data_IF_363742720652
#
_entry.id   IF_363742720652
#
_cell.length_a   1.000
_cell.length_b   1.000
_cell.length_c   1.000
_cell.angle_alpha   90.00
_cell.angle_beta   90.00
_cell.angle_gamma   90.00
#
_symmetry.space_group_name_H-M   'P 1'
#
loop_
_entity.id
_entity.type
_entity.pdbx_description
1 polymer ?
#
# COMPACT_ATOMS: atom_id res chain seq x y z
N UNK A 1 85.54 42.36 25.83
CA UNK A 1 85.87 43.39 25.56
C UNK A 1 87.10 43.73 24.89
N UNK A 2 86.73 44.30 23.51
CA UNK A 2 87.67 44.47 22.23
C UNK A 2 87.50 43.63 21.35
N UNK A 3 87.00 44.43 20.52
CA UNK A 3 87.15 44.01 18.50
C UNK A 3 86.87 42.85 17.95
N UNK A 4 86.62 42.64 16.31
CA UNK A 4 87.20 43.56 14.98
C UNK A 4 86.56 42.82 14.22
N UNK A 5 85.26 43.69 13.52
CA UNK A 5 85.13 43.56 12.13
C UNK A 5 86.42 43.00 11.25
N UNK A 6 86.11 42.77 9.83
CA UNK A 6 84.35 42.64 9.49
C UNK A 6 85.18 41.30 8.12
N UNK A 7 84.38 41.34 7.05
CA UNK A 7 85.00 41.53 5.92
C UNK A 7 84.78 39.86 4.57
N UNK A 8 84.11 39.62 3.94
CA UNK A 8 84.51 39.16 2.29
C UNK A 8 84.54 37.62 2.70
N UNK A 9 84.01 37.27 1.68
CA UNK A 9 84.49 36.52 0.43
C UNK A 9 82.99 36.49 -0.65
N UNK A 10 82.82 37.36 -1.44
CA UNK A 10 82.12 37.48 -2.84
C UNK A 10 83.22 36.48 -3.74
N UNK A 11 82.53 35.48 -3.99
CA UNK A 11 82.92 34.72 -5.68
C UNK A 11 82.30 33.53 -5.65
N UNK A 12 81.42 33.26 -7.09
CA UNK A 12 81.24 32.11 -7.78
C UNK A 12 80.27 31.40 -7.35
N UNK A 13 78.82 31.97 -7.77
CA UNK A 13 77.81 30.88 -8.23
C UNK A 13 76.89 31.70 -9.07
N UNK A 14 77.45 32.30 -10.19
CA UNK A 14 76.94 32.40 -11.41
C UNK A 14 76.98 31.21 -12.35
N UNK A 15 75.93 30.24 -13.09
CA UNK A 15 75.74 29.28 -13.62
C UNK A 15 75.29 27.88 -13.46
N UNK A 16 74.54 27.53 -12.21
CA UNK A 16 73.46 26.70 -12.38
C UNK A 16 72.34 26.79 -12.12
N UNK A 17 71.28 27.63 -12.06
CA UNK A 17 69.56 27.47 -12.20
C UNK A 17 68.97 27.75 -13.13
N UNK A 18 69.99 28.06 -14.32
CA UNK A 18 68.94 28.20 -15.74
C UNK A 18 68.18 27.01 -16.63
N UNK A 19 69.16 26.00 -15.66
CA UNK A 19 68.74 24.07 -16.71
C UNK A 19 67.50 23.73 -15.84
N UNK A 20 67.30 23.65 -14.73
CA UNK A 20 66.38 22.85 -14.08
C UNK A 20 64.70 23.55 -14.10
N UNK A 21 64.42 24.64 -14.22
CA UNK A 21 63.35 25.16 -14.31
C UNK A 21 62.56 24.42 -15.74
N UNK A 22 63.17 24.18 -16.64
CA UNK A 22 62.52 24.23 -18.07
C UNK A 22 62.11 22.15 -17.86
N UNK A 23 63.11 21.20 -17.16
CA UNK A 23 62.14 20.08 -16.67
C UNK A 23 61.29 19.79 -15.46
N UNK A 24 61.26 20.98 -14.62
CA UNK A 24 60.17 20.71 -13.88
C UNK A 24 58.59 21.19 -14.20
N UNK A 25 58.70 21.91 -15.59
CA UNK A 25 57.56 22.36 -15.83
C UNK A 25 56.87 21.24 -16.56
N UNK A 26 57.65 20.43 -17.43
CA UNK A 26 57.45 19.25 -18.05
C UNK A 26 57.30 17.98 -17.33
N UNK A 27 57.34 17.95 -16.43
CA UNK A 27 57.23 17.22 -15.22
C UNK A 27 55.93 17.20 -14.59
N UNK A 28 55.73 18.21 -14.37
CA UNK A 28 53.87 18.64 -13.95
C UNK A 28 53.03 18.15 -14.94
N UNK A 29 53.26 18.54 -16.36
CA UNK A 29 52.67 19.11 -17.31
C UNK A 29 52.53 17.65 -17.88
N UNK A 30 53.53 16.52 -17.73
CA UNK A 30 52.76 14.67 -17.52
C UNK A 30 52.22 14.48 -16.65
N UNK A 31 52.46 15.00 -15.38
CA UNK A 31 51.45 14.14 -14.15
C UNK A 31 49.83 14.82 -14.29
N UNK A 32 49.72 16.16 -14.96
CA UNK A 32 48.38 16.43 -15.00
C UNK A 32 47.91 16.17 -16.27
N UNK A 33 48.92 15.64 -17.56
CA UNK A 33 47.86 14.63 -18.81
C UNK A 33 47.60 13.28 -17.99
N UNK A 34 48.45 12.32 -17.08
CA UNK A 34 47.91 11.57 -16.21
C UNK A 34 46.67 11.30 -15.77
N UNK A 35 46.89 12.53 -14.78
CA UNK A 35 45.59 12.39 -13.87
C UNK A 35 44.18 12.81 -15.52
N UNK A 36 44.46 13.51 -16.08
CA UNK A 36 43.05 13.73 -16.86
C UNK A 36 43.18 12.66 -17.57
N UNK A 37 43.81 11.68 -18.10
CA UNK A 37 43.61 10.61 -18.59
C UNK A 37 42.94 9.21 -17.81
N UNK A 38 43.21 9.38 -16.60
CA UNK A 38 42.49 8.38 -15.30
C UNK A 38 41.33 8.96 -15.23
N UNK A 39 40.87 10.13 -15.01
CA UNK A 39 39.59 10.50 -14.97
C UNK A 39 38.95 10.48 -15.94
N UNK A 40 38.85 10.68 -17.52
CA UNK A 40 38.73 10.44 -18.52
C UNK A 40 38.24 8.77 -18.91
N UNK A 41 38.81 7.91 -18.36
CA UNK A 41 38.99 6.71 -18.56
C UNK A 41 37.48 6.28 -17.43
N UNK A 42 37.97 6.88 -15.81
CA UNK A 42 36.69 6.40 -15.31
C UNK A 42 35.81 6.88 -15.15
N UNK A 43 35.54 7.86 -15.95
CA UNK A 43 34.53 8.69 -16.51
C UNK A 43 33.23 7.44 -17.33
N UNK A 44 34.60 7.28 -18.49
CA UNK A 44 33.76 6.56 -19.62
C UNK A 44 33.89 5.17 -19.32
N UNK A 45 34.36 4.55 -18.31
CA UNK A 45 33.89 3.23 -17.65
C UNK A 45 32.30 3.05 -16.74
N UNK A 46 32.28 4.71 -16.21
CA UNK A 46 31.09 4.47 -15.33
C UNK A 46 29.84 4.70 -16.55
N UNK A 47 30.42 5.89 -17.67
CA UNK A 47 28.92 5.42 -18.63
C UNK A 47 28.79 4.38 -19.24
N UNK A 48 30.02 3.54 -19.43
CA UNK A 48 30.02 2.25 -20.27
C UNK A 48 28.65 1.18 -19.31
N UNK A 49 28.92 1.36 -17.97
CA UNK A 49 28.43 0.79 -17.22
C UNK A 49 27.12 1.06 -17.17
N UNK A 50 27.01 2.80 -16.87
CA UNK A 50 25.20 3.07 -16.63
C UNK A 50 24.46 2.36 -18.68
N UNK A 51 25.79 2.85 -19.22
CA UNK A 51 25.01 2.51 -20.75
C UNK A 51 24.41 0.97 -21.02
N UNK A 52 25.03 -0.39 -20.21
CA UNK A 52 24.41 -1.30 -20.60
C UNK A 52 23.78 -1.56 -18.80
N UNK A 53 23.81 -1.26 -17.89
CA UNK A 53 22.53 -1.26 -17.21
C UNK A 53 21.64 -0.59 -17.81
N UNK A 54 21.69 0.91 -18.43
CA UNK A 54 20.01 1.02 -19.29
C UNK A 54 19.85 0.26 -20.06
N UNK A 55 20.29 -0.57 -21.49
CA UNK A 55 20.11 -1.19 -21.75
C UNK A 55 19.54 -2.53 -21.18
N UNK A 56 20.26 -3.21 -20.51
CA UNK A 56 19.29 -3.97 -19.48
C UNK A 56 18.17 -4.07 -18.94
N UNK A 57 18.00 -2.39 -17.95
CA UNK A 57 16.65 -2.21 -17.76
C UNK A 57 16.06 -1.68 -19.04
N UNK A 58 16.09 -1.22 -20.13
CA UNK A 58 15.12 -1.22 -21.17
C UNK A 58 14.61 -2.57 -21.75
N UNK A 59 15.00 -3.70 -21.81
CA UNK A 59 14.82 -4.60 -22.03
C UNK A 59 14.41 -5.65 -20.76
N UNK A 60 14.63 -5.30 -19.85
CA UNK A 60 13.59 -5.70 -18.76
C UNK A 60 12.48 -5.27 -18.39
N UNK A 61 12.56 -4.09 -18.69
CA UNK A 61 11.39 -2.74 -18.91
C UNK A 61 10.52 -3.33 -20.25
N UNK A 62 10.69 -3.71 -21.48
CA UNK A 62 10.28 -4.19 -22.77
C UNK A 62 9.30 -5.63 -22.19
N UNK A 63 9.96 -6.45 -21.82
CA UNK A 63 9.78 -7.85 -21.14
C UNK A 63 8.80 -7.62 -20.14
N UNK A 64 9.27 -6.51 -18.78
CA UNK A 64 8.24 -6.28 -18.19
C UNK A 64 6.80 -5.39 -18.75
N UNK A 65 7.03 -4.59 -19.74
CA UNK A 65 5.72 -3.50 -20.28
C UNK A 65 4.69 -5.04 -21.59
N UNK A 66 5.68 -5.91 -21.94
CA UNK A 66 4.51 -6.98 -22.57
C UNK A 66 3.98 -7.91 -21.54
N UNK A 67 4.71 -7.82 -20.32
CA UNK A 67 4.10 -8.55 -19.07
C UNK A 67 2.44 -7.79 -18.22
N UNK A 68 3.03 -6.41 -18.31
CA UNK A 68 1.90 -5.54 -18.16
C UNK A 68 0.64 -5.08 -18.78
N UNK A 69 0.95 -5.25 -20.12
CA UNK A 69 -0.06 -5.57 -21.53
C UNK A 69 -0.98 -6.72 -21.09
N UNK A 70 -0.40 -8.68 -20.48
CA UNK A 70 -0.90 -9.03 -19.91
C UNK A 70 -1.73 -9.91 -18.84
N UNK A 71 -1.88 -8.45 -18.14
CA UNK A 71 -3.30 -8.43 -17.26
C UNK A 71 -4.72 -8.96 -18.01
N UNK A 72 -4.47 -9.83 -19.43
CA UNK A 72 -5.42 -10.56 -19.65
C UNK A 72 -4.93 -11.96 -18.88
N UNK A 73 -4.39 -12.57 -18.55
CA UNK A 73 -3.72 -13.66 -17.79
C UNK A 73 -4.52 -13.89 -16.50
N UNK A 74 -5.52 -13.03 -16.01
CA UNK A 74 -6.61 -13.91 -14.95
C UNK A 74 -7.96 -14.12 -15.34
N UNK A 75 -8.20 -14.53 -16.73
CA UNK A 75 -8.73 -15.59 -17.55
C UNK A 75 -9.19 -17.20 -17.37
N UNK A 76 -7.56 -17.67 -16.70
CA UNK A 76 -7.85 -18.63 -15.68
C UNK A 76 -7.97 -18.85 -14.81
N UNK A 77 -8.99 -18.05 -14.14
CA UNK A 77 -9.53 -18.59 -12.70
C UNK A 77 -10.87 -19.74 -13.44
N UNK A 78 -10.60 -20.50 -13.32
CA UNK A 78 -11.88 -21.62 -14.08
C UNK A 78 -13.19 -21.36 -12.75
N UNK A 79 -13.84 -20.07 -12.88
CA UNK A 79 -14.54 -19.67 -12.35
C UNK A 79 -16.01 -19.54 -13.41
N UNK A 80 -15.81 -20.10 -14.43
CA UNK A 80 -16.45 -19.76 -15.50
C UNK A 80 -17.26 -21.04 -16.43
N UNK A 81 -16.82 -21.96 -15.46
CA UNK A 81 -18.10 -23.28 -16.51
C UNK A 81 -19.16 -23.86 -15.48
N UNK A 82 -20.35 -23.27 -15.60
CA UNK A 82 -21.34 -23.65 -15.33
C UNK A 82 -21.78 -23.97 -13.86
N UNK A 83 -21.54 -23.09 -12.58
CA UNK A 83 -22.71 -22.88 -11.34
C UNK A 83 -23.29 -21.52 -11.91
N UNK A 84 -24.64 -21.80 -12.20
CA UNK A 84 -25.78 -20.81 -12.28
C UNK A 84 -25.91 -20.21 -11.39
N UNK A 85 -25.36 -18.82 -11.78
CA UNK A 85 -25.67 -17.85 -10.87
C UNK A 85 -26.73 -17.31 -10.96
N UNK A 86 -27.60 -17.25 -9.17
CA UNK A 86 -29.01 -17.19 -9.52
C UNK A 86 -28.88 -16.12 -9.81
N UNK A 87 -30.60 -15.67 -10.61
CA UNK A 87 -30.99 -14.92 -11.32
C UNK A 87 -31.54 -13.85 -10.95
N UNK A 88 -30.45 -12.46 -10.57
CA UNK A 88 -30.23 -11.42 -9.71
C UNK A 88 -30.23 -10.17 -10.96
N UNK A 89 -30.87 -9.85 -12.02
CA UNK A 89 -30.49 -9.19 -13.11
C UNK A 89 -31.74 -8.20 -13.10
N UNK A 90 -31.64 -6.98 -12.94
CA UNK A 90 -31.89 -6.31 -14.17
C UNK A 90 -33.26 -5.10 -12.99
N UNK A 91 -32.33 -4.46 -12.14
CA UNK A 91 -32.63 -3.19 -11.13
C UNK A 91 -32.12 -2.13 -10.42
N UNK A 92 -31.52 -1.51 -10.65
CA UNK A 92 -30.56 -0.58 -10.19
C UNK A 92 -30.67 -0.05 -8.10
N UNK A 93 -31.95 -0.49 -8.17
CA UNK A 93 -32.80 -0.64 -6.94
C UNK A 93 -32.55 -1.80 -5.75
N UNK A 94 -32.37 -2.87 -6.38
CA UNK A 94 -32.32 -4.03 -5.65
C UNK A 94 -30.97 -4.69 -5.34
N UNK A 95 -29.68 -4.21 -5.81
CA UNK A 95 -28.14 -4.61 -5.10
C UNK A 95 -28.12 -4.62 -3.72
N UNK A 96 -28.77 -4.13 -2.90
CA UNK A 96 -29.37 -3.92 -1.22
C UNK A 96 -29.74 -5.22 -0.70
N UNK A 97 -30.61 -5.64 -1.30
CA UNK A 97 -31.74 -6.97 -1.02
C UNK A 97 -30.87 -8.09 -1.40
N UNK A 98 -30.32 -8.03 -2.62
CA UNK A 98 -29.06 -9.45 -2.77
C UNK A 98 -28.05 -9.88 -1.71
N UNK A 99 -27.42 -8.54 -1.07
CA UNK A 99 -26.37 -8.94 -0.63
C UNK A 99 -27.11 -9.20 0.88
N UNK A 100 -28.19 -8.77 1.40
CA UNK A 100 -28.70 -9.60 2.38
C UNK A 100 -28.78 -10.93 2.33
N UNK A 101 -29.42 -11.25 1.18
CA UNK A 101 -29.39 -13.07 1.00
C UNK A 101 -28.05 -13.93 1.09
N UNK A 102 -26.72 -13.41 0.51
CA UNK A 102 -25.26 -13.77 0.75
C UNK A 102 -24.86 -13.68 1.66
N UNK A 103 -25.50 -12.55 3.34
CA UNK A 103 -24.99 -13.38 4.70
C UNK A 103 -25.88 -12.96 6.12
N UNK A 104 -27.11 -13.01 5.13
CA UNK A 104 -28.20 -12.78 6.17
C UNK A 104 -28.63 -14.39 6.36
N UNK A 105 -28.42 -15.60 5.14
CA UNK A 105 -28.61 -16.93 5.39
C UNK A 105 -27.75 -17.40 6.73
N UNK A 106 -26.43 -16.75 6.60
CA UNK A 106 -25.81 -17.44 7.96
C UNK A 106 -24.78 -16.06 8.97
N UNK A 107 -25.73 -15.95 9.94
CA UNK A 107 -25.62 -15.60 11.27
C UNK A 107 -24.96 -16.17 12.02
N UNK A 108 -24.40 -17.34 11.50
CA UNK A 108 -23.06 -18.60 11.62
C UNK A 108 -21.82 -17.99 11.51
N UNK A 109 -21.51 -17.03 10.57
CA UNK A 109 -19.97 -16.95 10.83
C UNK A 109 -20.16 -15.40 11.60
N UNK A 110 -20.71 -15.17 12.67
CA UNK A 110 -20.65 -14.21 13.97
C UNK A 110 -20.19 -14.64 14.66
N UNK A 111 -19.02 -15.67 14.38
CA UNK A 111 -18.50 -16.80 16.09
C UNK A 111 -18.17 -15.53 16.94
N UNK A 112 -16.99 -14.55 16.61
CA UNK A 112 -17.04 -14.00 17.44
C UNK A 112 -17.96 -12.47 18.13
N UNK A 113 -19.15 -12.74 17.98
CA UNK A 113 -20.17 -11.92 18.30
C UNK A 113 -19.88 -10.42 17.91
N UNK A 114 -19.16 -10.34 17.10
CA UNK A 114 -18.84 -8.89 16.64
C UNK A 114 -20.65 -7.92 16.18
N UNK A 115 -20.08 -6.58 16.74
CA UNK A 115 -21.20 -5.76 17.08
C UNK A 115 -20.79 -4.19 16.00
N UNK A 116 -21.38 -3.98 15.12
CA UNK A 116 -21.34 -2.71 14.67
C UNK A 116 -22.10 -1.78 14.82
N UNK A 117 -22.15 -0.08 14.92
CA UNK A 117 -22.56 0.65 15.44
C UNK A 117 -21.95 1.84 14.52
N UNK A 118 -22.64 2.48 13.59
CA UNK A 118 -23.39 3.98 12.57
C UNK A 118 -22.97 5.00 13.65
N UNK A 119 -22.02 6.22 13.81
CA UNK A 119 -21.89 7.25 14.85
C UNK A 119 -22.04 8.46 13.87
N UNK A 120 -22.85 9.65 14.22
CA UNK A 120 -22.48 11.01 13.68
C UNK A 120 -22.66 11.63 14.80
N UNK A 121 -21.40 12.70 15.13
CA UNK A 121 -20.91 13.48 16.45
C UNK A 121 -20.96 12.59 17.87
N UNK A 122 -20.36 11.57 17.90
CA UNK A 122 -20.61 10.90 19.48
C UNK A 122 -22.24 10.07 19.41
N UNK A 123 -23.07 10.28 18.46
CA UNK A 123 -24.28 9.51 18.60
C UNK A 123 -24.85 8.59 17.50
N UNK A 124 -25.71 7.21 18.22
CA UNK A 124 -25.67 6.36 16.90
C UNK A 124 -26.57 6.58 16.21
N UNK A 125 -26.26 6.70 14.83
CA UNK A 125 -26.92 7.23 13.62
C UNK A 125 -27.63 6.12 12.93
N UNK A 126 -29.03 6.39 12.43
CA UNK A 126 -29.26 5.34 11.78
C UNK A 126 -29.76 6.26 10.14
N UNK A 127 -29.55 7.04 9.93
CA UNK A 127 -28.98 7.96 8.79
C UNK A 127 -28.05 8.98 8.83
N UNK A 128 -27.59 9.79 8.05
CA UNK A 128 -26.33 10.45 7.48
C UNK A 128 -27.15 11.66 6.65
N UNK A 129 -26.38 12.93 6.61
CA UNK A 129 -27.16 14.05 5.88
C UNK A 129 -25.62 13.74 4.76
N UNK A 130 -25.48 14.57 3.79
CA UNK A 130 -24.24 14.70 2.61
C UNK A 130 -23.59 15.88 3.68
N UNK A 131 -22.12 15.82 3.42
CA UNK A 131 -21.14 16.30 4.19
C UNK A 131 -21.25 16.29 5.53
N UNK A 132 -22.01 15.06 6.54
CA UNK A 132 -21.91 14.42 7.74
C UNK A 132 -20.58 13.77 7.83
N UNK A 133 -19.82 13.26 8.53
CA UNK A 133 -18.57 12.87 8.80
C UNK A 133 -19.67 11.27 9.90
N UNK A 134 -19.08 10.29 8.99
CA UNK A 134 -18.91 8.84 9.50
C UNK A 134 -18.24 8.30 10.86
N UNK A 135 -18.27 7.73 11.65
CA UNK A 135 -17.64 7.24 12.66
C UNK A 135 -18.45 5.67 12.64
N UNK A 136 -17.80 4.59 12.88
CA UNK A 136 -18.32 3.04 13.31
C UNK A 136 -17.48 3.03 14.58
N UNK A 137 -18.39 2.36 15.54
CA UNK A 137 -17.87 1.96 16.93
C UNK A 137 -18.07 0.26 16.19
N UNK A 138 -16.98 -0.24 16.64
CA UNK A 138 -16.33 -1.63 16.50
C UNK A 138 -16.65 -2.66 17.82
N UNK A 139 -17.35 -3.65 18.15
CA UNK A 139 -16.80 -4.46 19.18
C UNK A 139 -16.74 -5.98 18.80
N UNK A 140 -16.09 -6.89 19.96
CA UNK A 140 -16.05 -8.08 19.77
C UNK A 140 -15.88 -8.55 20.77
N UNK A 141 -16.61 -10.14 21.05
CA UNK A 141 -15.87 -10.63 22.10
C UNK A 141 -14.86 -11.54 21.91
N UNK A 142 -13.85 -11.24 20.95
CA UNK A 142 -12.52 -11.72 20.15
C UNK A 142 -11.76 -10.84 19.97
N UNK A 143 -10.32 -11.07 20.23
CA UNK A 143 -9.44 -10.15 19.29
C UNK A 143 -9.19 -10.28 18.33
N UNK A 144 -9.03 -9.19 17.60
CA UNK A 144 -7.98 -9.29 16.23
C UNK A 144 -8.51 -8.14 15.26
N UNK A 145 -7.83 -8.32 13.91
CA UNK A 145 -7.59 -7.26 12.84
C UNK A 145 -9.12 -7.16 11.87
N UNK A 146 -9.77 -5.88 12.24
CA UNK A 146 -10.89 -5.25 11.73
C UNK A 146 -10.31 -4.80 9.97
N UNK A 147 -11.46 -4.97 8.97
CA UNK A 147 -11.93 -4.65 7.79
C UNK A 147 -12.67 -4.37 7.80
N UNK A 148 -13.02 -2.89 6.97
CA UNK A 148 -14.32 -2.26 6.93
C UNK A 148 -14.28 -1.67 5.71
N UNK A 149 -15.48 -2.34 4.94
CA UNK A 149 -16.07 -2.28 3.55
C UNK A 149 -16.99 -1.44 3.26
N UNK A 150 -17.02 -1.05 2.66
CA UNK A 150 -18.75 0.30 2.51
C UNK A 150 -19.15 -0.03 1.23
N UNK A 151 -20.54 -0.74 0.64
CA UNK A 151 -21.13 -0.27 -0.23
C UNK A 151 -22.15 0.97 -0.35
N UNK A 152 -21.38 1.83 -1.56
CA UNK A 152 -22.63 2.99 -1.26
C UNK A 152 -23.81 2.80 -1.52
N UNK A 153 -24.34 4.01 -1.93
CA UNK A 153 -26.09 3.68 -2.48
C UNK A 153 -26.00 3.43 -4.14
N UNK A 154 -25.08 3.80 -5.02
CA UNK A 154 -24.86 3.77 -6.02
C UNK A 154 -24.31 1.92 -6.14
N UNK A 155 -24.37 1.30 -4.90
CA UNK A 155 -23.64 0.13 -5.25
C UNK A 155 -22.13 -0.02 -5.19
N UNK A 156 -21.40 0.91 -5.76
CA UNK A 156 -19.88 0.74 -5.50
C UNK A 156 -19.17 0.25 -3.94
N UNK A 157 -18.04 -0.69 -4.05
CA UNK A 157 -17.57 -1.44 -3.04
C UNK A 157 -16.33 -0.20 -3.03
N UNK A 158 -16.27 0.18 -1.66
CA UNK A 158 -14.98 0.81 -1.24
C UNK A 158 -14.23 -0.02 0.28
N UNK A 159 -13.33 -0.11 0.22
CA UNK A 159 -12.24 -0.25 1.47
C UNK A 159 -12.32 0.85 2.47
N UNK A 160 -12.82 1.00 3.22
CA UNK A 160 -13.09 1.71 4.17
C UNK A 160 -11.45 2.18 5.05
N UNK A 161 -11.55 0.28 5.25
CA UNK A 161 -10.15 0.23 6.56
C UNK A 161 -9.81 -1.12 6.16
N UNK A 162 -8.25 -1.52 5.88
CA UNK A 162 -7.71 0.07 6.39
C UNK A 162 -7.12 0.47 5.04
N UNK A 163 -7.11 1.62 4.79
CA UNK A 163 -6.96 2.45 3.45
C UNK A 163 -5.66 3.47 3.71
N UNK A 164 -5.42 3.54 2.56
CA UNK A 164 -3.59 4.53 2.80
C UNK A 164 -3.78 6.06 3.01
N UNK A 165 -4.93 6.18 3.05
CA UNK A 165 -5.35 7.83 3.96
C UNK A 165 -5.31 7.59 5.41
N UNK A 166 -5.36 6.40 5.85
CA UNK A 166 -5.55 6.61 7.54
C UNK A 166 -4.35 5.90 7.69
N UNK A 167 -3.17 6.57 8.87
CA UNK A 167 -2.33 6.65 9.29
C UNK A 167 -2.24 4.94 9.36
N UNK A 168 -0.67 4.62 8.88
CA UNK A 168 -0.30 3.44 9.41
C UNK A 168 0.42 2.90 10.64
N UNK A 169 -0.03 3.74 11.50
CA UNK A 169 0.47 3.78 12.59
C UNK A 169 -0.60 2.51 13.45
N UNK A 170 -2.04 2.52 12.64
CA UNK A 170 -3.24 1.74 13.32
C UNK A 170 -3.11 0.95 12.74
N UNK A 171 -2.75 -1.05 12.94
CA UNK A 171 -3.11 -1.70 12.47
C UNK A 171 -4.46 -2.53 11.97
N UNK A 172 -5.46 -1.10 13.03
CA UNK A 172 -6.64 -2.09 13.36
C UNK A 172 -6.96 -3.11 14.10
N UNK A 173 -6.09 -3.22 14.86
CA UNK A 173 -6.27 -4.37 16.27
C UNK A 173 -7.36 -3.84 17.12
N UNK A 174 -8.62 -4.63 17.13
CA UNK A 174 -9.36 -4.89 18.73
C UNK A 174 -9.56 -6.13 19.87
N UNK A 175 -8.58 -5.35 20.89
CA UNK A 175 -8.84 -6.55 21.88
C UNK A 175 -10.18 -7.02 22.07
N UNK A 176 -9.92 -7.63 22.81
CA UNK A 176 -11.46 -8.52 22.98
C UNK A 176 -12.15 -7.80 24.40
N UNK A 177 -13.54 -7.58 24.01
CA UNK A 177 -14.62 -7.22 24.81
C UNK A 177 -14.27 -5.67 24.81
N UNK A 178 -13.37 -4.73 24.07
CA UNK A 178 -13.08 -3.61 23.65
C UNK A 178 -13.67 -3.06 22.27
N UNK A 179 -13.79 -1.69 22.53
CA UNK A 179 -14.50 -1.38 21.47
C UNK A 179 -13.52 -0.36 20.46
N UNK A 180 -13.52 -0.39 19.67
CA UNK A 180 -12.76 0.21 18.62
C UNK A 180 -13.83 1.24 17.54
N UNK A 181 -13.32 2.68 17.37
CA UNK A 181 -14.09 3.32 16.91
C UNK A 181 -13.30 3.55 15.34
N UNK A 182 -13.84 3.72 14.21
CA UNK A 182 -12.93 4.25 12.86
C UNK A 182 -13.96 5.57 12.25
N UNK A 183 -13.41 6.35 11.96
CA UNK A 183 -11.79 6.91 12.44
C UNK A 183 -12.14 7.61 14.05
N UNK A 184 -11.12 7.33 14.33
CA UNK A 184 -10.83 7.72 16.28
C UNK A 184 -9.84 9.29 15.42
N UNK A 185 -9.78 10.60 16.52
CA UNK A 185 -8.69 11.75 16.39
C UNK A 185 -7.31 11.30 16.02
N UNK A 186 -6.77 9.91 16.29
CA UNK A 186 -5.61 9.62 16.25
C UNK A 186 -4.80 9.22 14.81
N UNK A 187 -6.19 8.52 13.90
CA UNK A 187 -6.50 7.80 12.63
C UNK A 187 -6.05 8.75 11.01
N UNK A 188 -5.76 10.07 11.47
CA UNK A 188 -5.79 11.02 10.59
C UNK A 188 -6.55 10.85 9.34
N UNK A 189 -7.77 10.24 9.64
CA UNK A 189 -8.30 10.34 8.28
C UNK A 189 -10.05 10.83 8.61
N UNK A 190 -11.31 10.47 7.79
CA UNK A 190 -12.22 11.08 7.87
C UNK A 190 -13.28 10.04 6.92
N UNK A 191 -14.22 9.83 7.20
CA UNK A 191 -15.35 9.34 6.08
C UNK A 191 -16.45 9.70 5.60
N UNK A 192 -16.15 11.38 4.88
CA UNK A 192 -17.40 12.25 4.28
C UNK A 192 -18.07 11.60 4.04
N UNK A 193 -19.58 11.21 4.07
CA UNK A 193 -20.86 11.37 3.71
C UNK A 193 -20.66 11.78 2.32
N UNK A 194 -20.95 11.17 0.95
CA UNK A 194 -21.15 12.27 -0.38
C UNK A 194 -22.43 11.53 -1.11
N UNK A 195 -22.71 11.95 -1.88
CA UNK A 195 -23.52 11.45 -2.94
C UNK A 195 -23.13 9.91 -3.78
N UNK A 196 -23.87 9.17 -4.05
CA UNK A 196 -25.58 9.79 -3.77
C UNK A 196 -26.38 9.73 -2.98
N UNK A 197 -27.55 9.85 -2.90
CA UNK A 197 -28.29 9.62 -1.67
C UNK A 197 -29.17 8.41 -1.31
N UNK A 198 -29.47 7.74 -0.55
CA UNK A 198 -29.99 6.23 -0.55
C UNK A 198 -29.78 5.37 0.70
N UNK A 199 -29.98 4.30 0.74
CA UNK A 199 -29.42 3.00 1.19
C UNK A 199 -28.05 2.59 0.95
N UNK A 200 -26.94 2.65 2.13
CA UNK A 200 -25.20 1.89 2.17
C UNK A 200 -25.63 0.79 2.90
N UNK A 201 -24.46 0.28 2.96
CA UNK A 201 -24.40 -0.79 3.71
C UNK A 201 -22.59 -1.17 4.20
N UNK A 202 -22.39 -1.18 5.20
CA UNK A 202 -21.17 -1.52 5.88
C UNK A 202 -20.96 -2.65 6.13
N UNK A 203 -19.97 -3.24 5.72
CA UNK A 203 -19.27 -4.54 6.30
C UNK A 203 -17.76 -5.07 6.80
N UNK A 204 -18.07 -5.39 8.08
CA UNK A 204 -16.99 -5.62 9.23
C UNK A 204 -16.82 -7.43 9.26
N UNK A 205 -15.19 -7.14 8.55
CA UNK A 205 -15.08 -7.81 8.74
C UNK A 205 -14.38 -8.13 9.95
N UNK A 206 -13.68 -9.34 10.90
CA UNK A 206 -12.51 -9.36 12.21
C UNK A 206 -11.73 -10.74 11.43
N UNK A 207 -10.79 -10.51 11.48
CA UNK A 207 -9.74 -11.66 11.63
C UNK A 207 -8.90 -11.96 12.49
N UNK A 208 -8.86 -13.26 13.41
CA UNK A 208 -8.22 -12.95 15.00
C UNK A 208 -6.71 -13.39 14.41
N UNK A 209 -6.06 -13.48 13.29
CA UNK A 209 -4.79 -13.70 13.56
C UNK A 209 -4.25 -11.90 12.39
N UNK A 210 -3.16 -12.23 12.82
CA UNK A 210 -2.50 -11.11 11.38
C UNK A 210 -2.09 -11.80 10.29
N UNK A 211 -3.23 -11.51 9.33
CA UNK A 211 -2.70 -11.41 8.11
C UNK A 211 -2.13 -10.49 6.99
N UNK A 212 -1.25 -11.09 6.21
CA UNK A 212 -1.01 -9.54 5.12
C UNK A 212 -2.16 -8.80 4.32
N UNK A 213 -2.41 -7.72 4.48
CA UNK A 213 -3.39 -7.80 3.70
C UNK A 213 -3.39 -7.27 1.86
N UNK A 214 -1.82 -7.77 1.91
CA UNK A 214 -2.32 -8.46 0.41
C UNK A 214 -2.83 -9.73 -0.01
N UNK A 215 -2.89 -10.44 0.87
CA UNK A 215 -3.68 -11.80 0.69
C UNK A 215 -5.25 -11.57 0.79
N UNK A 216 -5.83 -10.78 1.05
CA UNK A 216 -6.97 -10.35 0.35
C UNK A 216 -7.10 -9.26 -0.91
N UNK A 217 -7.93 -10.15 -1.60
CA UNK A 217 -8.40 -9.51 -3.37
C UNK A 217 -7.82 -7.97 -3.04
N UNK A 218 -6.81 -7.70 -4.32
CA UNK A 218 -6.80 -6.02 -4.51
C UNK A 218 -7.49 -5.59 -5.09
N UNK A 219 -8.60 -6.48 -5.57
CA UNK A 219 -10.24 -5.95 -5.84
C UNK A 219 -10.70 -5.32 -5.40
N UNK A 220 -10.68 -5.58 -3.79
CA UNK A 220 -11.26 -4.48 -2.63
C UNK A 220 -10.98 -2.97 -2.92
N UNK A 221 -9.80 -2.28 -3.45
CA UNK A 221 -9.38 -1.25 -3.37
C UNK A 221 -10.43 -0.28 -4.29
N UNK A 222 -10.40 -0.67 -5.21
CA UNK A 222 -11.54 0.42 -5.88
C UNK A 222 -12.52 -0.62 -7.27
N UNK A 223 -13.70 -1.21 -6.64
CA UNK A 223 -14.23 -1.61 -8.13
C UNK A 223 -16.04 -1.38 -8.12
N UNK A 224 -16.16 -1.20 -9.44
CA UNK A 224 -17.52 -0.96 -9.74
C UNK A 224 -18.86 -1.75 -9.59
N UNK A 225 -19.85 -1.36 -9.28
CA UNK A 225 -21.22 -1.73 -8.46
C UNK A 225 -21.65 -3.21 -9.05
N UNK A 226 -21.54 -3.75 -10.84
CA UNK A 226 -21.76 -4.73 -10.77
C UNK A 226 -21.24 -6.11 -10.70
N UNK A 227 -20.17 -5.80 -10.06
CA UNK A 227 -19.49 -7.12 -9.16
C UNK A 227 -19.45 -7.11 -7.41
N UNK A 228 -20.09 -6.13 -7.30
CA UNK A 228 -20.68 -6.35 -5.83
C UNK A 228 -20.28 -7.53 -5.14
N UNK A 229 -21.30 -8.41 -5.65
CA UNK A 229 -22.18 -9.35 -5.10
C UNK A 229 -21.37 -10.05 -5.18
N UNK A 230 -20.43 -10.84 -6.59
CA UNK A 230 -19.70 -11.68 -6.89
C UNK A 230 -18.39 -11.82 -6.31
N UNK A 231 -17.58 -10.27 -6.07
CA UNK A 231 -16.53 -10.50 -5.00
C UNK A 231 -17.25 -10.37 -3.63
N UNK A 232 -18.01 -10.07 -2.89
CA UNK A 232 -18.35 -10.88 -1.73
C UNK A 232 -18.59 -12.45 -1.55
N UNK A 233 -19.05 -13.01 -2.86
CA UNK A 233 -18.78 -14.14 -2.87
C UNK A 233 -17.80 -14.92 -2.48
N UNK A 234 -16.38 -14.11 -3.60
CA UNK A 234 -15.26 -14.46 -3.52
C UNK A 234 -14.47 -14.24 -2.41
N UNK A 235 -14.81 -12.83 -1.57
CA UNK A 235 -14.35 -12.89 0.04
C UNK A 235 -14.79 -13.61 0.46
N UNK A 236 -15.83 -14.12 0.96
CA UNK A 236 -16.49 -15.43 1.61
C UNK A 236 -15.42 -16.65 1.02
N UNK A 237 -15.39 -17.26 -0.04
CA UNK A 237 -14.80 -18.24 -0.60
C UNK A 237 -13.26 -18.07 -0.09
N UNK A 238 -12.63 -17.37 -0.31
CA UNK A 238 -10.90 -16.78 0.33
C UNK A 238 -11.46 -17.10 1.97
N UNK A 239 -11.99 -15.85 2.24
CA UNK A 239 -12.06 -16.60 3.95
C UNK A 239 -12.38 -18.00 4.46
N UNK A 240 -13.11 -18.74 3.89
CA UNK A 240 -12.86 -19.74 4.34
C UNK A 240 -11.98 -20.87 4.02
N UNK A 241 -11.07 -20.26 3.12
CA UNK A 241 -9.85 -20.88 2.42
C UNK A 241 -8.31 -20.69 3.27
N UNK A 242 -8.53 -19.79 4.01
CA UNK A 242 -7.65 -18.92 4.22
C UNK A 242 -6.66 -19.46 5.56
N UNK A 243 -5.97 -19.93 5.32
CA UNK A 243 -4.81 -20.50 5.92
C UNK A 243 -3.45 -19.82 5.90
N UNK A 244 -2.88 -19.95 7.19
CA UNK A 244 -1.70 -19.20 7.66
C UNK A 244 -0.32 -20.29 7.76
N UNK A 245 0.52 -20.19 7.94
CA UNK A 245 2.21 -20.88 7.95
C UNK A 245 2.28 -20.96 9.72
N UNK A 246 2.03 -21.68 10.38
CA UNK A 246 2.46 -21.57 12.02
C UNK A 246 3.81 -21.09 12.39
N UNK A 247 4.57 -21.16 13.19
CA UNK A 247 6.20 -21.44 13.59
C UNK A 247 6.74 -22.34 13.38
N UNK A 248 5.50 -23.86 13.42
CA UNK A 248 5.80 -25.15 12.89
C UNK A 248 6.03 -25.43 11.62
N UNK A 249 5.68 -24.19 10.71
CA UNK A 249 5.45 -24.81 8.98
C UNK A 249 4.09 -25.53 8.88
N UNK A 250 2.99 -25.29 9.96
CA UNK A 250 1.53 -25.93 10.10
C UNK A 250 0.43 -25.22 9.12
N UNK A 251 0.55 -25.08 8.27
CA UNK A 251 -1.03 -24.53 7.37
C UNK A 251 -2.30 -24.52 8.85
N UNK A 252 -2.63 -23.82 9.23
CA UNK A 252 -3.59 -23.43 10.12
C UNK A 252 -4.84 -22.24 9.47
N UNK A 253 -6.12 -23.00 10.09
CA UNK A 253 -7.13 -22.32 9.45
C UNK A 253 -7.78 -21.45 10.18
N UNK A 254 -7.69 -19.78 9.80
CA UNK A 254 -7.57 -18.39 10.17
C UNK A 254 -9.26 -18.64 11.07
N UNK A 255 -9.64 -17.93 12.26
CA UNK A 255 -10.76 -17.69 12.76
C UNK A 255 -11.07 -16.04 11.92
N UNK A 256 -12.34 -16.04 11.86
CA UNK A 256 -12.51 -14.96 11.10
C UNK A 256 -14.32 -14.61 11.47
N UNK A 257 -15.05 -13.79 11.43
CA UNK A 257 -16.30 -13.09 11.78
C UNK A 257 -16.72 -12.02 10.81
N UNK A 258 -18.01 -12.00 10.31
CA UNK A 258 -18.62 -11.12 9.59
C UNK A 258 -19.61 -10.30 10.05
N UNK A 259 -20.02 -8.95 9.77
CA UNK A 259 -21.28 -8.27 9.99
C UNK A 259 -21.46 -7.45 9.13
N UNK A 260 -22.64 -6.85 9.01
CA UNK A 260 -23.31 -6.03 7.83
C UNK A 260 -24.18 -5.30 8.69
N UNK A 261 -24.36 -3.70 7.91
CA UNK A 261 -24.91 -2.90 8.87
C UNK A 261 -24.92 -1.64 8.32
N UNK A 262 -26.94 -1.59 7.92
CA UNK A 262 -27.12 -0.08 6.71
C UNK A 262 -27.24 0.67 7.29
N UNK A 263 -27.05 1.80 6.56
CA UNK A 263 -27.29 3.44 7.04
C UNK A 263 -27.78 3.99 5.50
N UNK A 264 -28.60 5.25 6.29
CA UNK A 264 -29.20 6.38 4.99
C UNK A 264 -28.56 7.45 4.88
N UNK A 265 -28.07 7.90 3.98
CA UNK A 265 -28.00 9.05 3.31
C UNK A 265 -28.99 10.25 3.08
N UNK A 266 -29.52 10.87 3.81
CA UNK A 266 -30.91 12.05 3.61
C UNK A 266 -29.87 13.21 2.98
N UNK A 267 -30.97 14.22 2.62
CA UNK A 267 -30.66 15.72 2.27
C UNK A 267 -30.50 16.26 3.47
#
# INVERSE_FOLDING_TARGET
MSDNIPNKDITKKLDSEHCTEKNAKHEKFNKWLKLVYIFLVTITSVFIGTFTLIATLTSFFADANEAWCDFSLFEEFPLCQHQILPPCISDKTETVDCADDLFAADNDHNSANLRIDTLRETSSASYFHIDDTMQVSISSDRGGYIYLFNIEPDGKLISYFPNQYCSDLQQGFIEAEKTLIIPDVFWQCDFPITKPMGRGTLITVLIEEKTDINALPLAFRHVSVQHAKSLLQLLNLQLENLTIENEEGEDVNINWSIKMTDYEIRR
#
